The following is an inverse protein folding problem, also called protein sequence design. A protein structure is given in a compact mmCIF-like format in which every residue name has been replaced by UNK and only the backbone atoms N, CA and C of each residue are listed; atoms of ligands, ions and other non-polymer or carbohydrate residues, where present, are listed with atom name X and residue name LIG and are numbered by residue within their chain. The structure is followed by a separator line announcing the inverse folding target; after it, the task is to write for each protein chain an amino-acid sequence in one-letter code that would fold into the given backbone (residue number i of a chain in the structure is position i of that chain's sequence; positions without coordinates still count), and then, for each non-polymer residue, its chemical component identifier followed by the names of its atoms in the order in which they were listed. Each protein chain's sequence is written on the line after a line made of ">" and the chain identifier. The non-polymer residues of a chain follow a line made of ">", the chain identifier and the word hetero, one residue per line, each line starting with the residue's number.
data_IF_845480134198
#
_entry.id   IF_845480134198
#
_cell.length_a   1.000
_cell.length_b   1.000
_cell.length_c   1.000
_cell.angle_alpha   90.00
_cell.angle_beta   90.00
_cell.angle_gamma   90.00
#
_symmetry.space_group_name_H-M   'P 1'
#
loop_
_entity.id
_entity.type
_entity.pdbx_description
1 polymer ?
#
# COMPACT_ATOMS: atom_id res chain seq x y z
N UNK A 1 -1.11 8.51 16.67
CA UNK A 1 -1.22 7.32 15.69
C UNK A 1 -0.64 6.45 16.15
N UNK A 2 -0.81 4.78 15.67
CA UNK A 2 0.36 4.22 16.56
C UNK A 2 1.48 3.71 15.58
N UNK A 3 2.52 3.64 16.67
CA UNK A 3 3.40 3.72 16.21
C UNK A 3 4.32 2.95 15.07
N UNK A 4 3.71 2.05 14.58
CA UNK A 4 3.91 0.86 13.81
C UNK A 4 3.09 1.46 12.50
N UNK A 5 1.89 2.04 12.42
CA UNK A 5 1.70 2.93 11.36
C UNK A 5 2.31 4.30 11.16
N UNK A 6 2.86 4.87 12.33
CA UNK A 6 3.73 5.84 11.60
C UNK A 6 5.06 5.55 10.82
N UNK A 7 5.47 4.56 11.64
CA UNK A 7 7.05 4.02 10.72
C UNK A 7 6.41 3.52 9.20
N UNK A 8 5.25 2.61 9.42
CA UNK A 8 4.92 2.22 7.65
C UNK A 8 4.83 3.40 6.35
N UNK A 9 4.15 4.80 7.14
CA UNK A 9 3.68 5.86 6.50
C UNK A 9 5.05 6.63 6.27
N UNK A 10 6.36 6.71 7.15
CA UNK A 10 7.32 7.17 7.08
C UNK A 10 8.24 6.63 5.65
N UNK A 11 8.34 5.57 6.21
CA UNK A 11 9.04 3.95 4.68
C UNK A 11 7.82 4.50 3.49
N UNK A 12 7.08 4.35 3.56
CA UNK A 12 6.38 4.40 2.50
C UNK A 12 6.38 5.55 1.33
N UNK A 13 6.73 6.69 2.37
CA UNK A 13 6.91 8.23 1.83
C UNK A 13 8.63 8.46 1.35
N UNK A 14 9.21 7.73 1.86
CA UNK A 14 10.12 7.79 1.47
C UNK A 14 10.79 6.27 0.53
N UNK A 15 9.83 5.77 0.04
CA UNK A 15 10.20 5.06 -0.95
C UNK A 15 9.40 5.55 -2.25
N UNK A 16 8.23 6.33 -2.05
CA UNK A 16 7.81 7.21 -3.18
C UNK A 16 9.10 8.35 -3.79
N UNK A 17 9.55 8.87 -2.50
CA UNK A 17 10.40 10.09 -2.94
C UNK A 17 11.97 9.48 -3.63
N UNK A 18 12.04 8.20 -2.92
CA UNK A 18 13.39 7.47 -3.98
C UNK A 18 13.33 6.52 -5.06
N UNK A 19 11.84 6.44 -5.23
CA UNK A 19 11.53 5.73 -6.64
C UNK A 19 11.67 6.90 -7.55
N UNK A 20 11.01 7.94 -7.37
CA UNK A 20 10.83 9.09 -8.49
C UNK A 20 12.43 9.79 -8.74
N UNK A 21 13.37 9.38 -7.86
CA UNK A 21 15.04 10.33 -8.19
C UNK A 21 15.61 8.97 -8.62
N UNK A 22 14.94 7.36 -9.25
CA UNK A 22 16.06 6.42 -9.65
C UNK A 22 16.73 5.92 -8.54
N UNK A 23 16.70 6.24 -7.40
CA UNK A 23 17.43 5.83 -6.39
C UNK A 23 17.69 4.34 -5.54
N UNK A 24 18.46 3.67 -6.20
CA UNK A 24 18.22 1.99 -6.16
C UNK A 24 18.44 1.70 -4.21
N UNK A 25 18.17 2.89 -3.65
CA UNK A 25 18.10 2.74 -2.12
C UNK A 25 16.19 1.97 -1.99
N UNK A 26 15.60 2.38 -3.15
CA UNK A 26 13.93 2.49 -3.03
C UNK A 26 13.82 1.02 -2.41
N UNK A 27 14.58 -0.21 -3.40
CA UNK A 27 14.57 -1.59 -3.28
C UNK A 27 14.44 -1.95 -1.53
N UNK A 28 15.52 -1.35 -0.83
CA UNK A 28 15.79 -1.61 0.51
C UNK A 28 14.23 -1.09 0.77
N UNK A 29 14.19 -0.01 0.86
CA UNK A 29 12.97 0.40 1.61
C UNK A 29 11.67 -0.28 0.85
N UNK A 30 11.48 -0.95 0.11
CA UNK A 30 10.50 -1.69 -0.47
C UNK A 30 10.63 -3.28 0.51
N UNK A 31 11.44 -3.52 0.54
CA UNK A 31 11.47 -4.70 1.86
C UNK A 31 11.44 -4.38 3.26
N UNK A 32 11.83 -3.01 3.29
CA UNK A 32 11.51 -2.94 5.04
C UNK A 32 9.94 -2.34 5.34
N UNK A 33 8.97 -1.94 3.90
CA UNK A 33 7.63 -1.91 3.72
C UNK A 33 7.02 -3.14 4.13
N UNK A 34 7.57 -4.20 3.31
CA UNK A 34 7.32 -5.47 3.19
C UNK A 34 6.89 -6.76 4.62
N UNK A 35 8.32 -6.11 5.42
CA UNK A 35 8.87 -6.71 7.09
C UNK A 35 7.37 -5.91 8.37
N UNK A 36 7.12 -4.48 7.44
CA UNK A 36 6.20 -3.86 8.48
C UNK A 36 4.90 -4.78 7.94
N UNK A 37 4.83 -4.68 6.95
CA UNK A 37 3.24 -4.78 6.38
C UNK A 37 2.59 -6.53 6.95
N UNK A 38 3.75 -7.41 7.10
CA UNK A 38 3.74 -8.84 8.00
C UNK A 38 3.33 -8.63 9.65
N UNK A 39 3.92 -7.85 10.22
CA UNK A 39 3.30 -7.12 11.77
C UNK A 39 1.98 -7.14 11.71
N UNK A 40 1.81 -5.56 11.00
CA UNK A 40 0.36 -5.08 10.87
C UNK A 40 -0.51 -5.67 10.59
N UNK A 41 -0.58 -6.97 10.04
CA UNK A 41 -1.29 -7.87 9.20
C UNK A 41 -1.59 -8.47 10.95
N UNK A 42 -1.20 -8.66 11.72
CA UNK A 42 -1.34 -9.56 13.32
C UNK A 42 -1.41 -8.95 14.08
N UNK A 43 -1.53 -7.46 13.78
CA UNK A 43 -1.47 -6.42 15.43
C UNK A 43 -3.41 -6.41 15.51
N UNK A 44 -3.81 -5.59 16.48
CA UNK A 44 -4.97 -5.69 17.48
C UNK A 44 -5.63 -4.95 16.06
N UNK A 45 -7.06 -5.42 16.18
CA UNK A 45 -8.04 -4.34 15.29
C UNK A 45 -8.23 -3.46 15.26
N UNK A 46 -7.58 -2.24 16.47
CA UNK A 46 -7.60 -0.49 16.40
C UNK A 46 -6.27 -0.44 15.40
N UNK A 47 -5.30 -0.83 15.63
CA UNK A 47 -4.23 -0.87 14.38
C UNK A 47 -4.20 -0.79 13.18
N UNK A 48 -5.19 -1.86 13.20
CA UNK A 48 -6.14 -2.52 11.92
C UNK A 48 -6.91 -1.29 10.96
N UNK A 49 -7.52 -1.12 12.16
CA UNK A 49 -8.67 0.24 11.69
C UNK A 49 -7.99 1.43 11.19
N UNK A 50 -6.49 1.26 12.27
CA UNK A 50 -5.63 2.97 11.47
C UNK A 50 -5.32 2.66 10.21
N UNK A 51 -5.04 1.73 10.04
CA UNK A 51 -3.99 1.21 9.05
C UNK A 51 -5.25 1.53 7.46
N UNK A 52 -6.27 1.29 7.93
CA UNK A 52 -7.53 1.32 6.81
C UNK A 52 -7.61 2.16 6.34
N UNK A 53 -7.34 3.84 7.09
CA UNK A 53 -7.44 4.67 7.19
C UNK A 53 -6.64 5.44 6.20
N UNK A 54 -5.69 4.75 5.79
CA UNK A 54 -4.24 5.47 5.07
C UNK A 54 -5.01 5.09 3.26
N UNK A 55 -5.73 4.40 3.33
CA UNK A 55 -6.51 4.51 1.48
C UNK A 55 -6.20 6.33 1.61
N UNK A 56 -7.24 7.12 2.70
CA UNK A 56 -7.48 8.36 2.35
C UNK A 56 -6.27 9.07 2.83
N UNK A 57 -5.09 9.16 2.70
CA UNK A 57 -3.91 9.42 3.20
C UNK A 57 -3.46 10.59 2.40
N UNK A 58 -3.11 11.66 2.61
CA UNK A 58 -2.69 12.81 1.65
C UNK A 58 -1.72 12.38 0.69
N UNK A 59 -0.77 11.47 0.78
CA UNK A 59 0.62 11.22 0.61
C UNK A 59 -0.30 10.56 -0.90
N UNK A 60 0.30 10.28 -2.15
CA UNK A 60 0.02 9.44 -2.97
C UNK A 60 0.28 7.63 -3.05
N UNK A 61 1.67 8.39 -2.56
CA UNK A 61 2.99 6.64 -2.32
C UNK A 61 2.06 5.50 -1.08
N UNK A 62 1.60 6.41 -0.01
CA UNK A 62 0.96 5.62 1.00
C UNK A 62 -0.44 5.34 0.39
N UNK A 63 -1.26 6.04 -0.23
CA UNK A 63 -2.40 5.70 -0.84
C UNK A 63 -2.38 4.08 -1.67
N UNK A 64 -1.41 4.40 -2.37
CA UNK A 64 -0.97 3.30 -3.10
C UNK A 64 -0.34 1.64 -2.88
N UNK A 65 0.36 1.97 -1.94
CA UNK A 65 0.82 0.65 -0.86
C UNK A 65 -0.29 0.46 -0.35
N UNK A 66 -1.48 1.39 0.48
CA UNK A 66 -2.87 0.91 0.80
C UNK A 66 -3.42 0.12 0.66
N UNK A 67 -3.64 0.49 -0.94
CA UNK A 67 -4.65 0.45 -1.62
C UNK A 67 -4.39 -1.24 -2.20
N UNK A 68 -3.01 -1.02 -2.59
CA UNK A 68 -2.50 -2.51 -3.14
C UNK A 68 -2.47 -3.41 -2.20
N UNK A 69 -2.27 -3.43 -1.00
CA UNK A 69 -2.28 -4.09 0.26
C UNK A 69 -3.67 -4.59 0.85
N UNK A 70 -4.63 -4.02 0.28
CA UNK A 70 -5.81 -4.18 0.99
C UNK A 70 -6.95 -4.66 -0.68
N UNK A 71 -6.60 -4.98 -1.79
CA UNK A 71 -6.95 -5.55 -2.69
C UNK A 71 -8.09 -6.88 -2.10
N UNK A 72 -7.55 -7.68 -1.65
CA UNK A 72 -8.20 -8.74 -1.16
C UNK A 72 -8.77 -8.56 -0.14
N UNK A 73 -8.99 -7.89 0.68
CA UNK A 73 -9.21 -7.19 2.13
C UNK A 73 -10.58 -6.36 1.85
N UNK A 74 -10.15 -5.40 0.82
CA UNK A 74 -11.92 -4.05 0.70
C UNK A 74 -11.67 -4.15 -0.84
N UNK A 75 -11.39 -5.11 -1.93
CA UNK A 75 -11.03 -4.79 -3.16
C UNK A 75 -11.88 -3.28 -4.06
N UNK A 76 -13.14 -3.16 -3.15
CA UNK A 76 -13.74 -2.16 -4.36
C UNK A 76 -13.44 -0.63 -3.45
N UNK A 77 -12.89 -0.68 -2.43
CA UNK A 77 -12.55 0.67 -2.07
C UNK A 77 -10.77 1.05 -2.52
N UNK A 78 -10.26 -0.47 -2.46
CA UNK A 78 -8.40 -0.19 -3.37
C UNK A 78 -8.93 0.30 -4.77
N UNK A 79 -9.76 -0.68 -5.36
CA UNK A 79 -9.69 -0.16 -6.51
C UNK A 79 -10.06 1.04 -7.35
N UNK A 80 -10.60 1.42 -6.33
CA UNK A 80 -11.05 3.48 -6.65
C UNK A 80 -10.45 3.90 -5.88
N UNK A 81 -9.68 3.82 -5.07
CA UNK A 81 -8.14 4.50 -5.27
C UNK A 81 -7.13 4.11 -5.87
N UNK A 82 -7.18 2.88 -6.51
CA UNK A 82 -5.87 3.15 -7.31
C UNK A 82 -6.45 3.43 -9.14
N UNK A 83 -7.41 3.33 -8.90
CA UNK A 83 -7.70 4.05 -10.32
C UNK A 83 -7.72 5.71 -10.12
N UNK A 84 -8.36 6.18 -8.90
CA UNK A 84 -7.79 7.41 -9.04
C UNK A 84 -6.23 8.04 -9.16
N UNK A 85 -5.50 7.11 -8.94
CA UNK A 85 -3.70 7.65 -8.81
C UNK A 85 -3.44 7.11 -10.38
N UNK A 86 -4.50 6.51 -11.25
CA UNK A 86 -3.86 6.75 -12.72
C UNK A 86 -3.87 7.29 -13.26
N UNK A 87 -4.62 8.76 -12.60
CA UNK A 87 -4.56 10.01 -13.36
C UNK A 87 -3.24 10.76 -13.32
N UNK A 88 -2.19 10.84 -12.21
CA UNK A 88 -1.23 10.81 -11.81
C UNK A 88 0.14 10.80 -13.11
N UNK A 89 0.66 12.14 -13.30
CA UNK A 89 1.60 11.70 -14.80
C UNK A 89 3.13 11.11 -14.37
N UNK A 90 3.26 10.98 -13.45
CA UNK A 90 4.41 10.08 -12.94
C UNK A 90 4.65 8.83 -12.76
N UNK A 91 5.13 8.22 -11.66
CA UNK A 91 5.51 6.64 -11.69
C UNK A 91 4.00 6.38 -10.32
N UNK A 92 4.07 6.78 -9.92
CA UNK A 92 2.28 6.54 -9.33
C UNK A 92 1.48 5.95 -9.91
N UNK A 93 0.84 6.79 -10.88
CA UNK A 93 0.25 6.59 -11.83
C UNK A 93 0.21 5.63 -12.82
N UNK A 94 1.40 5.10 -13.37
CA UNK A 94 1.99 4.35 -14.02
C UNK A 94 2.02 3.10 -13.31
N UNK A 95 2.43 2.84 -12.33
CA UNK A 95 2.68 1.81 -11.12
C UNK A 95 0.68 1.45 -10.83
N UNK A 96 -0.15 2.02 -10.69
CA UNK A 96 -1.15 2.13 -10.50
C UNK A 96 -1.92 1.39 -10.99
N UNK A 97 -1.62 1.68 -12.49
CA UNK A 97 -2.69 1.40 -14.03
C UNK A 97 -2.25 -0.46 -13.91
N UNK A 98 -0.75 -0.50 -13.76
CA UNK A 98 0.04 -1.44 -13.87
C UNK A 98 -0.91 -2.75 -12.53
N UNK A 99 -0.58 -2.13 -11.85
CA UNK A 99 -1.47 -3.15 -10.49
C UNK A 99 -2.77 -3.49 -11.01
N UNK A 100 -3.63 -2.33 -11.13
CA UNK A 100 -5.42 -2.78 -11.81
C UNK A 100 -5.01 -3.72 -13.10
N UNK A 101 -4.52 -3.93 -13.93
CA UNK A 101 -4.41 -5.02 -14.49
C UNK A 101 -3.40 -6.27 -13.96
N UNK A 102 -2.58 -6.19 -13.59
CA UNK A 102 -1.79 -7.61 -13.21
C UNK A 102 -2.99 -8.00 -12.00
N UNK A 103 -4.02 -7.12 -11.19
CA UNK A 103 -5.06 -7.77 -10.41
C UNK A 103 -6.67 -8.43 -11.13
N UNK A 104 -7.11 -7.73 -12.12
CA UNK A 104 -7.77 -8.04 -12.84
C UNK A 104 -7.57 -9.51 -13.87
N UNK A 105 -6.41 -9.58 -14.07
CA UNK A 105 -5.73 -10.76 -15.00
C UNK A 105 -5.51 -11.88 -14.16
N UNK A 106 -5.62 -11.69 -12.18
CA UNK A 106 -5.12 -12.74 -11.94
C UNK A 106 -3.89 -13.19 -11.44
N UNK A 107 -2.90 -11.99 -12.30
CA UNK A 107 -1.49 -12.23 -11.66
C UNK A 107 -0.91 -11.90 -10.55
N UNK A 108 -1.67 -10.95 -9.49
CA UNK A 108 -1.51 -10.69 -8.59
C UNK A 108 -2.37 -11.27 -7.09
N UNK A 109 -1.52 -11.69 -6.32
CA UNK A 109 -2.08 -12.15 -5.06
C UNK A 109 -2.13 -11.53 -3.94
N UNK A 110 -2.97 -11.15 -3.09
CA UNK A 110 -2.90 -10.45 -1.99
C UNK A 110 -3.52 -11.86 -1.12
N UNK A 111 -2.96 -11.29 0.56
CA UNK A 111 -3.59 -11.71 1.39
C UNK A 111 -4.63 -10.98 2.41
N UNK A 112 -5.84 -11.97 2.27
CA UNK A 112 -6.80 -11.06 2.98
C UNK A 112 -6.75 -10.66 4.70
N UNK A 113 -6.69 -9.49 4.93
CA UNK A 113 -6.52 -9.10 6.32
C UNK A 113 -7.07 -9.53 7.55
N UNK A 114 -8.49 -9.99 6.86
CA UNK A 114 -9.75 -10.70 7.65
C UNK A 114 -9.81 -12.22 8.20
N UNK A 115 -9.30 -13.02 7.00
CA UNK A 115 -8.70 -14.10 7.14
C UNK A 115 -8.07 -14.68 8.51
N UNK A 116 -7.52 -13.34 8.91
CA UNK A 116 -6.27 -14.21 10.15
C UNK A 116 -6.96 -13.87 11.72
N UNK A 117 -8.59 -13.81 11.70
CA UNK A 117 -9.30 -13.35 13.01
C UNK A 117 -9.72 -14.73 13.03
N UNK A 118 -8.74 -16.01 13.06
CA UNK A 118 -9.20 -17.11 13.98
C UNK A 118 -8.38 -17.67 14.91
#
# INVERSE_FOLDING_TARGET
>A
MDSKIEKYVELTVLHGNLIEEGNKKANKIHSDIEKELVFLRVTKNETKTEFYKLLDHENPSVKLWTATELLSTNELRSMQILESLTKEKNIIGLTSKTIIEMWRKGMMIKINWEDNLK
#
